data_IF_622515583829
#
_entry.id   IF_622515583829
#
_cell.length_a   1.000
_cell.length_b   1.000
_cell.length_c   1.000
_cell.angle_alpha   90.00
_cell.angle_beta   90.00
_cell.angle_gamma   90.00
#
_symmetry.space_group_name_H-M   'P 1'
#
loop_
_entity.id
_entity.type
_entity.pdbx_description
1 polymer ?
#
# COMPACT_ATOMS: atom_id res chain seq x y z
N UNK A 1 46.18 -5.04 22.78
CA UNK A 1 46.52 -4.73 21.50
C UNK A 1 46.05 -4.45 20.48
N UNK A 2 45.83 -3.26 19.66
CA UNK A 2 44.71 -2.90 18.70
C UNK A 2 45.36 -3.71 17.29
N UNK A 3 44.23 -4.63 16.68
CA UNK A 3 44.68 -5.15 15.32
C UNK A 3 43.92 -4.97 14.49
N UNK A 4 44.11 -4.88 13.38
CA UNK A 4 42.59 -4.52 12.43
C UNK A 4 43.24 -5.17 11.21
N UNK A 5 42.47 -6.30 10.20
CA UNK A 5 42.68 -7.11 9.02
C UNK A 5 41.50 -6.80 8.21
N UNK A 6 41.29 -7.21 7.31
CA UNK A 6 40.28 -7.23 5.96
C UNK A 6 40.34 -8.64 5.87
N UNK A 7 39.01 -9.69 6.27
CA UNK A 7 38.69 -10.63 6.16
C UNK A 7 37.68 -10.83 5.02
N UNK A 8 37.70 -11.86 3.83
CA UNK A 8 37.22 -12.29 3.03
C UNK A 8 36.14 -13.42 3.53
N UNK A 9 35.09 -13.30 3.44
CA UNK A 9 33.87 -14.60 3.29
C UNK A 9 34.76 -15.58 3.52
N UNK A 10 34.73 -16.71 4.62
CA UNK A 10 35.16 -18.08 5.05
C UNK A 10 37.03 -17.96 5.35
N UNK A 11 37.27 -16.66 5.53
CA UNK A 11 38.79 -16.57 5.83
C UNK A 11 38.90 -16.47 7.46
N UNK A 12 40.12 -17.80 8.49
CA UNK A 12 39.89 -17.23 9.42
C UNK A 12 41.41 -16.46 9.68
N UNK A 13 41.67 -15.84 10.19
CA UNK A 13 42.43 -14.74 11.29
C UNK A 13 42.81 -15.36 12.33
N UNK A 14 44.03 -15.89 12.39
CA UNK A 14 44.50 -16.83 13.68
C UNK A 14 45.48 -15.54 14.43
N UNK A 15 44.88 -15.21 15.71
CA UNK A 15 45.55 -14.23 16.32
C UNK A 15 46.29 -15.21 17.64
N UNK A 16 48.01 -15.72 17.26
CA UNK A 16 48.68 -15.90 18.29
C UNK A 16 49.27 -15.70 19.24
N UNK A 17 48.24 -14.81 20.13
CA UNK A 17 48.16 -13.82 20.84
C UNK A 17 47.50 -14.35 22.36
N UNK A 18 48.60 -14.56 23.52
CA UNK A 18 48.12 -14.95 24.67
C UNK A 18 46.98 -13.12 25.76
N UNK A 19 46.36 -13.43 26.57
CA UNK A 19 45.44 -12.55 26.95
C UNK A 19 44.50 -13.01 27.85
N UNK A 20 43.64 -11.69 28.64
CA UNK A 20 42.92 -11.98 29.60
C UNK A 20 41.46 -11.05 28.89
N UNK A 21 41.41 -10.51 27.77
CA UNK A 21 40.90 -9.37 27.95
C UNK A 21 40.42 -9.28 25.88
N UNK A 22 39.35 -9.49 25.34
CA UNK A 22 38.79 -9.48 24.10
C UNK A 22 38.02 -8.52 23.87
N UNK A 23 37.99 -7.58 22.73
CA UNK A 23 37.24 -6.64 22.91
C UNK A 23 37.13 -6.52 21.08
N UNK A 24 35.50 -6.53 20.52
CA UNK A 24 35.75 -5.98 18.82
C UNK A 24 35.19 -4.19 19.24
N UNK A 25 36.01 -3.78 18.28
CA UNK A 25 36.05 -2.81 18.21
C UNK A 25 35.14 -2.66 16.88
N UNK A 26 35.68 -2.72 15.62
CA UNK A 26 34.67 -3.14 14.56
C UNK A 26 34.60 -4.88 13.60
N UNK A 27 33.60 -4.58 13.37
CA UNK A 27 33.26 -5.86 13.04
C UNK A 27 31.52 -5.64 12.47
N UNK A 28 31.32 -6.20 11.15
CA UNK A 28 30.29 -6.69 10.31
C UNK A 28 29.64 -8.04 11.10
N UNK A 29 27.78 -7.64 11.19
CA UNK A 29 27.10 -9.58 11.38
C UNK A 29 27.83 -10.54 10.69
N UNK A 30 28.33 -11.47 11.36
CA UNK A 30 28.86 -12.78 10.89
C UNK A 30 30.30 -12.85 11.27
N UNK A 31 31.05 -11.85 12.26
CA UNK A 31 32.36 -12.57 12.75
C UNK A 31 31.82 -13.62 13.97
N UNK A 32 32.17 -14.71 13.91
CA UNK A 32 32.99 -15.66 14.74
C UNK A 32 34.08 -15.97 15.30
N UNK A 33 34.23 -15.74 16.65
CA UNK A 33 35.32 -15.90 17.57
C UNK A 33 35.41 -17.61 18.20
N UNK A 34 36.28 -17.75 18.02
CA UNK A 34 36.88 -19.07 18.95
C UNK A 34 38.64 -18.82 19.57
N UNK A 35 38.52 -19.00 21.29
CA UNK A 35 39.28 -18.67 22.06
C UNK A 35 39.08 -20.23 22.32
N UNK A 36 41.22 -20.15 22.34
CA UNK A 36 41.89 -21.37 22.93
C UNK A 36 42.49 -21.29 24.07
N UNK A 37 42.32 -22.00 25.12
CA UNK A 37 43.56 -22.33 26.67
C UNK A 37 44.61 -22.40 26.10
N UNK A 38 46.12 -22.66 27.23
CA UNK A 38 47.14 -22.89 26.99
C UNK A 38 47.54 -24.25 26.44
N UNK A 39 46.26 -25.30 26.42
CA UNK A 39 46.64 -26.75 26.26
C UNK A 39 46.03 -26.89 25.03
N UNK A 40 45.02 -25.63 24.76
CA UNK A 40 44.39 -25.58 23.24
C UNK A 40 43.21 -26.10 23.07
N UNK A 41 43.04 -26.27 24.49
CA UNK A 41 41.04 -26.47 24.84
C UNK A 41 40.56 -25.16 24.45
N UNK A 42 38.77 -24.98 23.94
CA UNK A 42 37.91 -24.30 23.87
C UNK A 42 37.52 -23.57 24.85
N UNK A 43 37.78 -22.62 25.34
CA UNK A 43 37.36 -21.81 26.28
C UNK A 43 36.37 -20.74 25.61
N UNK A 44 35.66 -20.49 24.85
CA UNK A 44 34.63 -19.48 23.81
C UNK A 44 34.74 -20.01 22.40
N UNK A 45 33.54 -20.20 21.95
CA UNK A 45 33.16 -20.28 20.58
C UNK A 45 31.81 -19.58 20.43
N UNK A 46 31.60 -18.20 19.94
CA UNK A 46 30.48 -17.58 19.60
C UNK A 46 30.95 -16.96 18.42
N UNK A 47 29.22 -16.58 17.84
CA UNK A 47 29.10 -15.51 17.04
C UNK A 47 29.40 -13.63 17.80
N UNK A 48 29.96 -12.83 17.68
CA UNK A 48 30.46 -11.77 18.54
C UNK A 48 29.84 -10.17 17.01
N UNK A 49 29.30 -9.48 18.20
CA UNK A 49 28.63 -7.99 17.36
C UNK A 49 29.86 -6.61 17.84
N UNK A 50 30.09 -6.03 16.83
CA UNK A 50 30.41 -5.22 17.45
C UNK A 50 30.40 -4.26 18.66
N UNK A 51 31.43 -4.24 19.14
CA UNK A 51 31.27 -3.28 20.90
C UNK A 51 30.95 -5.01 21.81
N UNK A 52 31.61 -5.95 21.90
CA UNK A 52 31.49 -6.70 22.89
C UNK A 52 32.60 -6.73 23.27
N UNK A 53 32.69 -6.92 24.69
CA UNK A 53 33.56 -7.24 25.21
C UNK A 53 33.87 -8.11 26.29
N UNK A 54 34.48 -9.17 26.11
CA UNK A 54 35.07 -10.28 27.13
C UNK A 54 36.21 -9.33 27.92
N UNK A 55 35.73 -10.19 29.42
CA UNK A 55 36.87 -9.98 30.43
C UNK A 55 37.04 -10.89 31.47
N UNK A 56 38.31 -11.32 31.55
CA UNK A 56 38.46 -12.51 32.11
C UNK A 56 38.50 -13.70 32.07
N UNK A 57 38.55 -14.06 30.69
CA UNK A 57 39.05 -15.24 29.71
C UNK A 57 40.03 -15.53 29.78
N UNK A 58 40.99 -16.75 30.18
CA UNK A 58 42.38 -16.40 29.85
C UNK A 58 42.48 -17.46 28.39
N UNK A 59 42.87 -17.14 27.81
CA UNK A 59 43.25 -17.42 26.39
C UNK A 59 44.99 -17.48 26.06
N UNK A 60 45.47 -18.69 25.16
CA UNK A 60 46.42 -18.75 24.54
C UNK A 60 46.58 -17.86 22.76
N UNK A 61 45.21 -18.32 22.92
CA UNK A 61 45.33 -17.81 21.16
C UNK A 61 43.71 -17.82 20.63
N UNK A 62 43.66 -17.54 19.52
CA UNK A 62 42.11 -17.32 19.14
C UNK A 62 42.14 -17.60 17.66
N UNK A 63 40.93 -17.53 17.26
CA UNK A 63 40.30 -17.52 15.66
C UNK A 63 39.50 -16.72 15.44
N UNK A 64 39.51 -16.09 14.34
CA UNK A 64 37.96 -14.89 13.97
C UNK A 64 37.70 -15.48 12.43
N UNK A 65 36.49 -15.88 12.24
CA UNK A 65 36.07 -16.61 10.99
C UNK A 65 34.70 -15.35 10.45
N UNK A 66 35.13 -15.12 9.04
CA UNK A 66 34.48 -14.14 9.22
C UNK A 66 33.27 -14.69 7.84
N UNK A 67 31.94 -14.63 8.04
CA UNK A 67 30.73 -15.36 7.00
C UNK A 67 30.87 -14.45 5.97
N UNK A 68 30.93 -13.41 6.24
CA UNK A 68 31.26 -12.43 4.32
C UNK A 68 32.04 -11.50 4.53
N UNK A 69 32.42 -10.91 3.30
CA UNK A 69 33.92 -9.71 3.06
C UNK A 69 33.55 -8.84 4.72
N UNK A 70 34.62 -8.46 5.40
CA UNK A 70 34.74 -7.58 6.20
C UNK A 70 35.90 -6.98 6.48
N UNK A 71 35.73 -5.52 7.15
CA UNK A 71 37.02 -5.30 7.81
C UNK A 71 36.74 -5.34 9.06
N UNK A 72 38.08 -6.27 10.07
CA UNK A 72 37.48 -6.70 11.61
C UNK A 72 38.72 -5.38 12.37
N UNK A 73 38.33 -5.03 13.08
CA UNK A 73 39.30 -4.37 14.21
C UNK A 73 38.79 -4.90 15.69
N UNK A 74 40.25 -5.46 16.74
CA UNK A 74 39.64 -6.27 17.84
C UNK A 74 40.99 -5.47 18.55
N UNK A 75 40.44 -5.51 20.19
CA UNK A 75 41.78 -5.35 21.22
C UNK A 75 41.66 -6.91 21.09
N UNK A 76 42.93 -7.27 21.77
CA UNK A 76 43.94 -8.14 22.30
C UNK A 76 44.47 -7.96 23.43
N UNK A 77 44.67 -8.54 24.42
CA UNK A 77 45.68 -8.10 25.55
C UNK A 77 45.15 -8.82 27.25
N UNK A 78 45.91 -8.65 27.53
CA UNK A 78 45.43 -8.93 29.35
C UNK A 78 44.51 -7.71 29.86
N UNK A 79 44.66 -6.31 29.59
CA UNK A 79 43.42 -5.19 30.12
C UNK A 79 42.88 -5.09 29.03
N UNK A 80 41.50 -5.02 29.24
CA UNK A 80 40.22 -4.60 28.98
C UNK A 80 40.74 -2.93 27.95
N UNK A 81 39.87 -3.38 27.17
CA UNK A 81 39.71 -1.93 26.52
C UNK A 81 38.75 -1.28 26.52
N UNK A 82 38.61 0.23 27.15
CA UNK A 82 37.15 0.67 27.22
C UNK A 82 37.29 1.83 25.91
N UNK A 83 36.42 1.60 25.03
CA UNK A 83 36.14 2.97 23.95
C UNK A 83 34.66 2.72 23.34
N UNK A 84 34.26 4.45 23.66
CA UNK A 84 33.03 4.49 23.53
C UNK A 84 33.04 4.94 22.20
N UNK A 85 32.40 4.61 20.72
CA UNK A 85 32.49 4.68 19.66
C UNK A 85 31.88 6.57 19.56
N UNK A 86 32.89 7.11 18.88
CA UNK A 86 32.27 8.70 18.64
C UNK A 86 30.90 8.62 17.95
N UNK A 87 29.90 9.51 18.44
CA UNK A 87 28.86 9.54 17.21
C UNK A 87 29.27 10.02 16.20
N UNK A 88 28.49 8.68 14.73
CA UNK A 88 28.79 8.81 13.86
C UNK A 88 27.71 10.16 12.94
N UNK A 89 28.45 11.17 12.10
CA UNK A 89 27.95 11.50 11.64
C UNK A 89 27.55 11.63 10.47
N UNK A 90 26.05 12.40 9.86
CA UNK A 90 25.10 11.80 8.78
C UNK A 90 26.64 12.68 7.72
N UNK A 91 26.89 11.84 6.71
CA UNK A 91 27.61 12.54 5.43
C UNK A 91 26.48 12.47 4.22
N UNK A 92 25.24 11.68 3.93
CA UNK A 92 24.45 11.84 3.24
C UNK A 92 23.02 11.86 3.81
N UNK A 93 22.26 12.42 3.18
CA UNK A 93 20.86 12.63 3.32
C UNK A 93 20.04 12.67 2.19
N UNK A 94 19.09 11.24 2.11
CA UNK A 94 18.56 11.13 0.94
C UNK A 94 16.84 11.15 1.53
N UNK A 95 16.14 11.46 0.49
CA UNK A 95 14.13 11.65 0.96
C UNK A 95 13.82 11.01 -0.77
N UNK A 96 12.89 10.38 0.16
CA UNK A 96 11.97 9.91 -0.60
C UNK A 96 10.71 9.32 -0.07
N UNK A 97 9.75 8.91 -1.26
CA UNK A 97 8.21 8.02 -0.81
C UNK A 97 8.28 6.80 -1.04
N UNK A 98 7.44 6.25 -0.13
CA UNK A 98 6.44 4.43 0.31
C UNK A 98 5.38 4.72 -0.60
N UNK A 99 4.80 4.52 -1.60
CA UNK A 99 3.58 4.26 -1.04
C UNK A 99 3.12 2.90 -0.68
N UNK A 100 1.85 3.39 0.28
CA UNK A 100 1.34 2.49 0.80
C UNK A 100 0.35 1.10 0.69
N UNK A 101 0.29 0.26 1.43
CA UNK A 101 -0.89 -0.75 1.24
C UNK A 101 -1.05 -1.48 2.23
N UNK A 102 -2.56 -1.64 2.21
CA UNK A 102 -3.32 -2.24 3.65
C UNK A 102 -2.72 -3.40 4.05
N UNK A 103 -2.70 -4.07 5.35
CA UNK A 103 -2.13 -5.20 6.07
C UNK A 103 -0.73 -4.30 6.71
N UNK A 104 0.21 -5.40 7.05
CA UNK A 104 1.39 -4.97 7.78
C UNK A 104 2.64 -5.37 6.65
N UNK A 105 2.77 -4.37 6.65
CA UNK A 105 4.04 -4.61 5.43
C UNK A 105 5.19 -3.80 5.84
N UNK A 106 6.32 -3.80 5.50
CA UNK A 106 7.50 -3.25 5.18
C UNK A 106 7.94 -1.66 4.96
N UNK A 107 8.37 -1.10 6.03
CA UNK A 107 8.69 0.45 5.53
C UNK A 107 10.13 0.83 5.11
N UNK A 108 10.23 -0.04 6.10
CA UNK A 108 11.95 0.52 5.79
C UNK A 108 12.87 -0.88 6.20
N UNK A 109 13.83 -1.53 5.60
CA UNK A 109 14.77 -2.66 5.21
C UNK A 109 15.79 -2.41 6.63
N UNK A 110 16.17 -3.43 7.18
CA UNK A 110 18.00 -3.37 8.06
C UNK A 110 18.49 -2.18 7.12
N UNK A 111 19.04 -1.74 7.54
CA UNK A 111 20.46 -0.88 6.51
C UNK A 111 21.57 -0.35 7.95
N UNK A 112 22.16 -1.01 8.17
CA UNK A 112 23.23 -0.56 9.45
C UNK A 112 23.84 0.84 9.52
N UNK A 113 24.06 1.61 7.97
CA UNK A 113 24.18 2.96 7.67
C UNK A 113 23.39 3.78 8.14
N UNK A 114 22.45 3.48 8.38
CA UNK A 114 21.50 4.02 8.34
C UNK A 114 21.21 4.68 10.02
N UNK A 115 21.77 6.15 10.48
CA UNK A 115 21.54 6.82 11.53
C UNK A 115 20.58 7.04 12.00
N UNK A 116 19.47 7.60 10.89
CA UNK A 116 18.23 8.42 11.52
C UNK A 116 16.82 8.45 10.03
N UNK A 117 16.04 8.10 10.57
CA UNK A 117 14.76 8.81 9.68
C UNK A 117 13.89 9.29 10.12
N UNK A 118 13.31 10.41 9.50
CA UNK A 118 11.95 11.19 9.52
C UNK A 118 10.98 10.91 8.87
N UNK A 119 9.89 10.31 9.25
CA UNK A 119 8.99 10.00 8.68
C UNK A 119 7.78 10.60 8.42
N UNK A 120 6.74 11.37 7.69
CA UNK A 120 5.86 11.66 7.81
C UNK A 120 4.60 11.19 7.02
N UNK A 121 3.47 10.86 7.26
CA UNK A 121 1.93 10.39 6.43
C UNK A 121 1.22 10.90 6.94
N UNK A 122 0.18 11.57 5.42
CA UNK A 122 -0.38 12.24 5.56
C UNK A 122 -2.00 11.65 6.23
N UNK A 123 -2.16 10.27 6.39
CA UNK A 123 -3.18 9.54 6.96
C UNK A 123 -2.62 8.98 8.75
N UNK A 124 -3.36 8.51 9.66
CA UNK A 124 -3.19 8.09 11.00
C UNK A 124 -2.21 6.75 10.61
N UNK A 125 -1.12 6.33 11.33
CA UNK A 125 -0.27 5.42 10.75
C UNK A 125 0.19 4.30 12.16
N UNK A 126 0.26 3.23 12.11
CA UNK A 126 0.53 2.48 13.12
C UNK A 126 2.24 2.20 12.59
N UNK A 127 3.11 1.86 13.08
CA UNK A 127 4.81 1.70 13.54
C UNK A 127 5.10 0.74 14.28
N UNK A 128 6.02 -0.40 13.83
CA UNK A 128 6.47 -1.36 14.69
C UNK A 128 7.29 -1.96 14.07
N UNK A 129 7.75 -2.80 15.21
CA UNK A 129 9.31 -3.74 14.95
C UNK A 129 8.40 -5.15 14.04
N UNK A 130 9.77 -5.94 13.88
CA UNK A 130 9.23 -7.23 13.12
C UNK A 130 7.76 -8.15 14.03
N UNK A 131 7.87 -8.05 14.98
CA UNK A 131 6.67 -8.74 15.64
C UNK A 131 5.48 -7.92 15.71
N UNK A 132 5.53 -6.74 14.54
CA UNK A 132 4.08 -6.20 14.41
C UNK A 132 3.27 -6.82 14.16
N UNK A 133 1.67 -7.00 14.63
CA UNK A 133 0.63 -7.71 13.60
C UNK A 133 -0.49 -6.90 13.63
N UNK A 134 -1.44 -7.40 12.57
CA UNK A 134 -2.69 -6.11 12.44
C UNK A 134 -4.36 -6.87 12.01
N UNK A 135 -4.21 -7.85 13.00
CA UNK A 135 -5.23 -8.83 12.51
C UNK A 135 -6.60 -7.89 12.69
N UNK A 136 -7.52 -8.00 11.60
CA UNK A 136 -8.64 -7.46 11.77
C UNK A 136 -8.93 -5.69 11.97
N UNK A 137 -7.81 -5.17 11.76
CA UNK A 137 -7.83 -3.56 12.25
C UNK A 137 -7.00 -3.33 14.02
N UNK A 138 -6.65 -4.77 14.72
CA UNK A 138 -6.09 -4.64 15.75
C UNK A 138 -4.95 -4.65 15.68
N UNK A 139 -3.88 -4.00 16.05
CA UNK A 139 -2.70 -3.82 16.08
C UNK A 139 -2.20 -4.08 17.68
N UNK A 140 -1.02 -5.16 17.25
CA UNK A 140 -0.46 -5.49 18.48
C UNK A 140 1.09 -5.23 18.32
N UNK A 141 1.81 -4.67 19.13
CA UNK A 141 3.51 -4.25 19.11
C UNK A 141 3.95 -3.26 18.11
N UNK A 142 2.75 -2.47 17.96
CA UNK A 142 2.98 -1.21 17.33
C UNK A 142 2.39 -0.01 17.63
N UNK A 143 3.19 1.45 17.50
CA UNK A 143 1.86 2.79 17.72
C UNK A 143 1.65 3.42 17.39
N UNK A 144 0.70 3.78 17.36
CA UNK A 144 0.06 5.03 16.39
C UNK A 144 0.28 6.15 16.60
N UNK A 145 0.77 7.04 15.21
CA UNK A 145 0.94 7.92 14.77
C UNK A 145 -0.12 8.74 14.03
N UNK A 146 -0.35 10.13 14.15
CA UNK A 146 -1.57 10.90 13.78
C UNK A 146 -1.34 11.83 12.20
N UNK A 147 -2.24 11.20 11.57
CA UNK A 147 -1.74 12.22 10.36
C UNK A 147 -1.01 13.37 10.23
N UNK A 148 -0.13 13.50 9.31
CA UNK A 148 0.92 14.78 9.51
C UNK A 148 1.80 15.00 10.77
N UNK A 149 1.81 14.01 11.54
CA UNK A 149 3.00 13.70 12.54
C UNK A 149 4.24 13.44 12.32
N UNK A 150 4.88 13.70 12.35
CA UNK A 150 6.52 13.79 12.38
C UNK A 150 7.36 12.59 13.37
N UNK A 151 7.84 11.88 12.72
CA UNK A 151 8.17 10.15 13.67
C UNK A 151 9.51 10.36 13.45
N UNK A 152 10.40 10.53 14.25
CA UNK A 152 11.57 10.07 14.54
C UNK A 152 11.87 8.67 14.81
N UNK A 153 12.81 8.07 13.85
CA UNK A 153 13.77 6.81 13.84
C UNK A 153 14.96 6.57 14.15
N UNK A 154 15.03 6.13 15.18
CA UNK A 154 17.24 6.37 15.07
C UNK A 154 17.61 4.64 15.32
N UNK A 155 16.78 4.33 14.77
CA UNK A 155 17.08 2.24 14.79
C UNK A 155 17.71 2.28 13.30
N UNK A 156 18.10 1.12 12.77
CA UNK A 156 18.81 0.61 11.46
C UNK A 156 18.07 -0.95 11.53
N UNK A 157 17.27 -1.03 12.24
CA UNK A 157 16.28 -2.14 12.23
C UNK A 157 15.22 -2.34 11.31
N UNK A 158 14.93 -3.36 10.15
CA UNK A 158 13.76 -3.57 9.67
C UNK A 158 12.55 -2.89 10.45
N UNK A 159 11.70 -1.72 9.63
CA UNK A 159 10.60 -1.10 10.31
C UNK A 159 9.28 -1.69 8.84
N UNK A 160 8.13 -2.24 10.04
CA UNK A 160 6.92 -2.32 9.61
C UNK A 160 5.84 -1.12 9.89
N UNK A 161 4.80 -0.66 9.12
CA UNK A 161 3.62 -0.31 9.10
C UNK A 161 2.28 -1.08 8.75
N UNK A 162 1.28 -0.35 9.45
CA UNK A 162 0.04 -0.59 9.36
C UNK A 162 -1.13 0.59 8.94
N UNK A 163 -1.56 0.57 7.70
CA UNK A 163 -2.82 1.52 7.85
C UNK A 163 -3.74 1.30 7.97
N UNK A 164 -4.42 0.01 7.22
CA UNK A 164 -6.05 -0.70 7.40
C UNK A 164 -5.82 -1.83 7.35
N UNK A 165 -6.80 -2.28 7.53
CA UNK A 165 -7.11 -3.98 7.30
C UNK A 165 -8.51 -4.41 6.26
N UNK A 166 -8.70 -3.12 5.32
CA UNK A 166 -9.32 -3.74 4.44
C UNK A 166 -8.78 -3.50 3.01
N UNK A 167 -8.91 -4.51 2.26
CA UNK A 167 -8.62 -5.14 0.86
C UNK A 167 -9.31 -4.87 -0.22
N UNK A 168 -10.22 -3.69 -0.17
CA UNK A 168 -10.97 -3.20 -0.62
C UNK A 168 -11.27 -1.48 -0.59
N UNK A 169 -11.11 -0.87 -1.64
CA UNK A 169 -11.58 0.67 -1.46
C UNK A 169 -12.77 0.95 -2.00
N UNK A 170 -13.71 1.64 -1.29
CA UNK A 170 -14.87 1.57 -1.28
C UNK A 170 -15.07 3.40 -1.33
N UNK A 171 -15.73 3.95 -2.75
CA UNK A 171 -15.97 4.96 -3.24
C UNK A 171 -17.32 5.66 -3.33
N UNK A 172 -18.30 4.50 -3.31
CA UNK A 172 -19.27 4.83 -3.19
C UNK A 172 -20.07 4.04 -1.93
N UNK A 173 -20.92 4.17 -1.00
CA UNK A 173 -21.40 2.65 -0.07
C UNK A 173 -22.92 3.11 0.29
N UNK A 174 -23.44 4.04 -0.18
CA UNK A 174 -25.16 4.75 -0.06
C UNK A 174 -25.32 4.19 -1.72
N UNK A 175 -26.87 3.37 -1.54
CA UNK A 175 -27.61 3.20 -2.24
C UNK A 175 -28.27 4.57 -3.19
N UNK A 176 -27.47 4.57 -4.00
CA UNK A 176 -27.94 5.51 -4.70
C UNK A 176 -28.99 5.44 -6.06
N UNK A 177 -29.86 6.12 -5.90
CA UNK A 177 -30.80 5.44 -7.65
C UNK A 177 -30.04 6.57 -8.64
N UNK A 178 -29.80 6.22 -9.65
CA UNK A 178 -29.27 6.65 -10.63
C UNK A 178 -29.95 7.44 -11.30
N UNK A 179 -29.72 8.48 -12.18
CA UNK A 179 -30.55 9.01 -13.13
C UNK A 179 -30.20 8.84 -14.71
N UNK A 180 -31.08 8.80 -15.62
CA UNK A 180 -30.81 8.68 -16.92
C UNK A 180 -29.75 9.74 -17.63
N UNK A 181 -28.70 9.53 -18.03
CA UNK A 181 -28.06 10.29 -18.94
C UNK A 181 -27.86 9.12 -20.64
N UNK A 182 -29.05 9.19 -21.12
CA UNK A 182 -29.31 8.57 -22.24
C UNK A 182 -28.94 9.44 -23.87
N UNK A 183 -28.21 8.81 -24.38
CA UNK A 183 -27.71 9.53 -25.62
C UNK A 183 -29.21 10.10 -26.44
N UNK A 184 -30.20 9.21 -26.83
CA UNK A 184 -31.35 8.90 -27.53
C UNK A 184 -32.76 9.89 -27.12
N UNK A 185 -32.53 9.82 -25.11
CA UNK A 185 -33.52 10.43 -24.60
C UNK A 185 -33.12 12.41 -24.73
N UNK A 186 -31.71 12.53 -25.68
CA UNK A 186 -31.74 13.89 -25.61
C UNK A 186 -32.82 14.77 -26.97
N UNK A 187 -33.70 15.09 -26.98
CA UNK A 187 -34.47 15.27 -28.30
C UNK A 187 -33.67 16.60 -29.38
N UNK A 188 -32.68 17.00 -29.22
CA UNK A 188 -32.24 18.16 -29.61
C UNK A 188 -30.55 17.98 -29.90
N UNK A 189 -29.99 17.49 -29.46
CA UNK A 189 -28.24 17.28 -29.46
C UNK A 189 -27.59 16.07 -29.30
N UNK A 190 -26.84 15.51 -30.27
CA UNK A 190 -26.02 14.39 -30.78
C UNK A 190 -24.72 15.07 -30.02
N UNK A 191 -24.51 15.65 -28.87
CA UNK A 191 -23.04 16.46 -28.53
C UNK A 191 -22.80 15.11 -27.08
N UNK A 192 -21.64 14.45 -27.17
CA UNK A 192 -21.46 14.04 -25.58
C UNK A 192 -21.93 15.05 -24.71
N UNK A 193 -22.19 14.51 -23.69
CA UNK A 193 -22.47 14.83 -22.21
C UNK A 193 -21.14 15.69 -21.96
N UNK A 194 -20.67 16.73 -20.84
CA UNK A 194 -19.68 17.54 -20.48
C UNK A 194 -19.84 17.13 -18.83
N UNK A 195 -18.43 17.38 -18.72
CA UNK A 195 -18.28 17.29 -17.05
C UNK A 195 -19.36 18.36 -16.20
N UNK A 196 -19.36 20.19 -16.85
CA UNK A 196 -19.96 20.55 -16.36
C UNK A 196 -21.49 20.23 -16.43
N UNK A 197 -22.39 19.50 -17.65
CA UNK A 197 -23.51 19.63 -17.36
C UNK A 197 -23.82 18.78 -17.19
N UNK A 198 -23.35 17.86 -16.36
CA UNK A 198 -24.02 16.56 -15.40
C UNK A 198 -24.04 16.76 -14.31
N UNK A 199 -22.51 17.80 -13.71
CA UNK A 199 -22.93 18.36 -13.13
C UNK A 199 -23.82 19.64 -12.11
N UNK A 200 -24.09 20.40 -13.01
CA UNK A 200 -25.58 21.33 -13.76
C UNK A 200 -26.64 20.42 -12.87
N UNK A 201 -26.94 19.21 -13.43
CA UNK A 201 -28.08 18.25 -13.65
C UNK A 201 -27.72 17.84 -12.61
N UNK A 202 -26.99 17.40 -11.32
CA UNK A 202 -26.73 17.04 -10.02
C UNK A 202 -26.84 15.21 -10.47
N UNK A 203 -25.95 15.00 -11.55
CA UNK A 203 -25.63 13.60 -11.63
C UNK A 203 -24.57 12.98 -10.34
N UNK A 204 -24.82 12.16 -9.48
CA UNK A 204 -24.02 11.75 -8.58
C UNK A 204 -22.87 11.56 -9.44
N UNK A 205 -21.51 11.78 -8.47
CA UNK A 205 -20.23 11.04 -8.59
C UNK A 205 -19.02 11.18 -7.43
N UNK A 206 -17.97 10.68 -8.10
CA UNK A 206 -16.87 10.31 -7.05
C UNK A 206 -15.49 10.24 -7.49
N UNK A 207 -14.78 10.90 -7.14
CA UNK A 207 -12.93 11.53 -7.54
C UNK A 207 -12.36 10.00 -7.25
N UNK A 208 -11.41 10.16 -8.42
CA UNK A 208 -10.37 8.74 -7.60
C UNK A 208 -9.12 9.21 -8.35
N UNK A 209 -8.38 8.74 -7.58
CA UNK A 209 -6.51 9.20 -7.81
C UNK A 209 -6.19 8.49 -8.44
N UNK A 210 -5.23 8.10 -10.05
CA UNK A 210 -4.69 6.97 -9.99
C UNK A 210 -3.44 7.51 -9.99
N UNK A 211 -2.54 6.18 -9.51
CA UNK A 211 -1.18 6.41 -9.52
C UNK A 211 -0.31 6.09 -10.93
N UNK A 212 0.54 6.32 -10.60
CA UNK A 212 1.74 6.22 -12.07
C UNK A 212 1.86 4.71 -12.30
N UNK A 213 2.17 3.55 -10.96
CA UNK A 213 1.57 2.43 -11.36
C UNK A 213 0.62 2.04 -12.43
N UNK A 214 -0.59 2.50 -12.66
CA UNK A 214 -2.18 2.48 -13.22
C UNK A 214 -2.16 3.83 -14.19
N UNK A 215 -0.94 4.20 -15.06
CA UNK A 215 -1.23 5.53 -16.08
C UNK A 215 -1.49 4.58 -17.10
N UNK A 216 -2.68 4.78 -17.68
CA UNK A 216 -3.61 4.29 -18.79
C UNK A 216 -3.48 2.38 -18.77
N UNK A 217 -3.23 2.11 -17.75
CA UNK A 217 -3.74 0.63 -17.19
C UNK A 217 -5.26 0.49 -17.10
N UNK A 218 -5.38 -0.96 -17.34
CA UNK A 218 -6.82 -0.93 -16.73
C UNK A 218 -6.95 -1.45 -15.63
N UNK A 219 -8.03 -1.11 -14.49
CA UNK A 219 -8.42 -1.37 -13.22
C UNK A 219 -9.71 -1.59 -13.35
N UNK A 220 -9.92 -2.53 -12.58
CA UNK A 220 -11.38 -3.20 -12.14
C UNK A 220 -12.10 -2.23 -10.97
N UNK A 221 -13.69 -1.69 -11.77
CA UNK A 221 -14.68 -1.05 -10.86
C UNK A 221 -15.09 -2.72 -10.19
N UNK A 222 -15.57 -2.68 -9.04
CA UNK A 222 -16.71 -3.69 -8.61
C UNK A 222 -18.14 -2.75 -8.42
N UNK A 223 -18.94 -3.27 -9.03
CA UNK A 223 -20.24 -2.24 -8.59
C UNK A 223 -21.46 -3.09 -8.32
N UNK A 224 -21.99 -2.85 -7.18
CA UNK A 224 -23.14 -3.93 -6.77
C UNK A 224 -24.14 -3.02 -7.18
N UNK A 225 -25.57 -2.99 -7.90
CA UNK A 225 -26.20 -2.51 -8.02
C UNK A 225 -27.64 -3.49 -7.83
N UNK A 226 -28.61 -2.70 -8.12
CA UNK A 226 -30.22 -3.50 -7.92
C UNK A 226 -30.81 -2.50 -9.04
N UNK A 227 -31.71 -3.37 -9.66
CA UNK A 227 -33.14 -2.93 -10.70
C UNK A 227 -34.01 -3.03 -9.69
N UNK A 228 -35.30 -1.63 -9.06
CA UNK A 228 -36.10 -1.62 -8.75
C UNK A 228 -37.01 -1.47 -9.33
N UNK A 229 -37.66 -2.36 -10.63
CA UNK A 229 -38.95 -1.97 -11.26
C UNK A 229 -40.50 -2.10 -10.55
N UNK A 230 -41.18 -0.94 -10.68
CA UNK A 230 -42.64 -0.99 -10.32
C UNK A 230 -44.06 -1.68 -11.25
N UNK A 231 -44.14 -3.01 -10.20
CA UNK A 231 -45.56 -3.27 -11.46
C UNK A 231 -46.65 -2.75 -12.13
N UNK A 232 -46.59 -1.10 -12.61
CA UNK A 232 -47.57 -0.63 -12.64
C UNK A 232 -47.03 0.46 -13.58
N UNK A 233 -45.80 0.71 -14.05
CA UNK A 233 -45.25 1.70 -14.72
C UNK A 233 -43.94 1.17 -15.41
N UNK A 234 -43.64 -0.24 -15.24
CA UNK A 234 -42.22 -0.19 -16.24
C UNK A 234 -43.00 -1.63 -16.81
N UNK A 235 -43.73 -1.87 -18.09
CA UNK A 235 -44.58 -2.88 -18.89
C UNK A 235 -43.22 -3.30 -19.59
N UNK A 236 -42.43 -2.80 -19.74
CA UNK A 236 -41.08 -3.24 -21.00
C UNK A 236 -39.91 -3.97 -20.56
N UNK A 237 -39.92 -5.39 -21.14
CA UNK A 237 -38.90 -6.44 -21.28
C UNK A 237 -37.51 -5.67 -22.21
N UNK A 238 -36.36 -5.67 -21.54
CA UNK A 238 -35.41 -4.96 -22.29
C UNK A 238 -34.34 -5.10 -21.19
N UNK A 239 -33.03 -5.08 -21.82
CA UNK A 239 -31.44 -4.77 -21.26
C UNK A 239 -31.51 -3.37 -20.72
N UNK A 240 -31.21 -3.14 -19.29
CA UNK A 240 -30.76 -2.16 -18.81
C UNK A 240 -28.95 -1.89 -18.83
N UNK A 241 -28.97 -0.41 -19.32
CA UNK A 241 -26.93 -0.51 -19.53
C UNK A 241 -26.66 0.45 -18.13
N UNK A 242 -26.19 0.33 -17.23
CA UNK A 242 -25.48 1.08 -15.94
C UNK A 242 -24.14 1.43 -16.82
N UNK A 243 -23.44 2.89 -16.37
CA UNK A 243 -22.13 2.97 -16.92
C UNK A 243 -21.39 4.13 -15.91
N UNK A 244 -20.45 4.43 -15.98
CA UNK A 244 -19.57 5.78 -15.62
C UNK A 244 -18.99 6.21 -16.61
N UNK A 245 -19.35 7.75 -16.53
CA UNK A 245 -19.01 8.63 -17.69
C UNK A 245 -17.36 9.06 -17.01
N UNK A 246 -16.36 9.25 -16.97
CA UNK A 246 -15.14 9.25 -16.40
C UNK A 246 -14.27 10.94 -16.76
N UNK A 247 -13.61 11.48 -16.51
CA UNK A 247 -13.29 12.54 -17.55
C UNK A 247 -12.07 11.99 -18.01
N UNK A 248 -11.29 12.51 -18.78
CA UNK A 248 -10.57 11.72 -19.86
C UNK A 248 -8.98 12.59 -19.65
N UNK A 249 -9.26 13.87 -19.07
CA UNK A 249 -7.93 14.12 -18.27
C UNK A 249 -7.99 14.53 -16.92
N UNK A 250 -8.32 15.71 -16.22
CA UNK A 250 -8.09 15.88 -15.29
C UNK A 250 -9.75 15.67 -14.54
N UNK A 251 -9.53 16.60 -13.35
CA UNK A 251 -11.31 16.67 -12.48
C UNK A 251 -11.89 17.60 -13.58
N UNK A 252 -11.38 18.76 -13.76
CA UNK A 252 -11.36 20.14 -14.26
C UNK A 252 -12.27 19.70 -16.28
N UNK A 253 -11.38 18.57 -16.47
CA UNK A 253 -11.83 18.38 -18.05
C UNK A 253 -13.24 18.02 -18.58
N UNK A 254 -13.48 18.91 -19.78
CA UNK A 254 -15.23 19.09 -19.73
C UNK A 254 -15.41 16.96 -20.81
N UNK A 255 -14.40 16.26 -21.29
CA UNK A 255 -14.49 15.84 -22.00
C UNK A 255 -14.67 14.49 -21.04
N UNK A 256 -16.17 13.97 -21.55
CA UNK A 256 -16.05 12.57 -20.75
C UNK A 256 -15.59 11.26 -21.57
N UNK A 257 -15.30 10.08 -21.09
CA UNK A 257 -15.04 8.37 -21.59
C UNK A 257 -16.34 7.96 -20.84
N UNK A 258 -17.04 6.82 -21.79
CA UNK A 258 -18.40 6.20 -21.00
C UNK A 258 -17.38 4.52 -20.77
N UNK A 259 -17.48 4.58 -19.39
CA UNK A 259 -17.40 3.19 -19.30
C UNK A 259 -18.85 2.30 -18.93
N UNK A 260 -19.36 1.10 -19.51
CA UNK A 260 -20.02 0.66 -19.12
C UNK A 260 -20.51 -0.97 -19.58
N UNK A 261 -21.64 -0.97 -19.10
CA UNK A 261 -21.59 -2.86 -18.53
C UNK A 261 -23.58 -3.11 -18.99
N UNK A 262 -23.64 -4.18 -19.34
CA UNK A 262 -24.65 -4.56 -20.06
C UNK A 262 -25.40 -5.50 -18.85
N UNK A 263 -26.93 -4.81 -18.43
CA UNK A 263 -27.61 -5.24 -17.50
C UNK A 263 -28.53 -6.30 -18.36
N UNK A 264 -28.41 -7.35 -18.76
CA UNK A 264 -29.69 -8.25 -19.43
C UNK A 264 -30.26 -9.16 -18.01
N UNK A 265 -31.56 -8.59 -17.93
CA UNK A 265 -32.64 -9.59 -17.32
C UNK A 265 -32.80 -10.67 -18.21
N UNK A 266 -31.94 -11.91 -17.71
CA UNK A 266 -32.36 -13.01 -18.32
C UNK A 266 -32.87 -13.44 -19.53
N UNK A 267 -32.53 -13.79 -20.39
CA UNK A 267 -32.77 -14.50 -21.95
C UNK A 267 -33.55 -15.67 -21.45
N UNK A 268 -34.23 -15.53 -20.60
CA UNK A 268 -35.32 -16.86 -19.93
C UNK A 268 -36.55 -15.90 -20.15
N UNK A 269 -37.21 -16.43 -21.05
CA UNK A 269 -38.50 -16.16 -21.04
C UNK A 269 -39.43 -15.95 -19.66
N UNK A 270 -38.90 -15.84 -18.17
CA UNK A 270 -39.61 -16.07 -16.88
C UNK A 270 -40.37 -14.34 -16.81
N UNK A 271 -41.95 -14.94 -16.89
CA UNK A 271 -42.68 -13.68 -16.61
C UNK A 271 -42.00 -12.54 -15.79
N UNK A 272 -41.76 -11.43 -15.53
CA UNK A 272 -41.80 -10.37 -14.46
C UNK A 272 -42.86 -11.30 -13.52
N UNK A 273 -42.31 -11.78 -12.43
CA UNK A 273 -43.55 -11.96 -11.39
C UNK A 273 -44.00 -10.23 -10.96
N UNK A 274 -45.42 -10.50 -10.97
CA UNK A 274 -46.53 -9.13 -10.75
C UNK A 274 -46.19 -9.00 -9.13
N UNK A 275 -45.44 -7.84 -8.87
CA UNK A 275 -44.97 -7.38 -7.71
C UNK A 275 -44.07 -6.62 -7.82
N UNK A 276 -43.56 -5.68 -6.61
CA UNK A 276 -42.14 -4.80 -6.70
C UNK A 276 -41.06 -6.06 -6.31
N UNK A 277 -40.92 -5.77 -7.33
CA UNK A 277 -39.37 -7.22 -7.58
C UNK A 277 -37.92 -6.10 -7.14
N UNK A 278 -37.35 -6.54 -6.28
CA UNK A 278 -36.14 -6.14 -6.07
C UNK A 278 -35.33 -7.00 -6.24
N UNK A 279 -34.59 -6.93 -7.75
CA UNK A 279 -33.40 -7.94 -8.21
C UNK A 279 -32.12 -7.51 -8.11
N UNK A 280 -31.25 -8.27 -6.97
CA UNK A 280 -30.32 -8.28 -6.76
C UNK A 280 -29.78 -9.30 -8.23
N UNK A 281 -28.66 -8.43 -8.17
CA UNK A 281 -27.76 -9.27 -9.62
C UNK A 281 -26.21 -9.13 -9.38
N UNK A 282 -25.91 -9.17 -7.88
CA UNK A 282 -24.68 -8.72 -7.36
C UNK A 282 -23.67 -8.34 -8.48
N UNK A 283 -22.38 -8.02 -8.07
CA UNK A 283 -21.24 -7.47 -8.16
C UNK A 283 -21.00 -7.34 -9.97
N UNK A 284 -20.84 -6.55 -10.38
CA UNK A 284 -20.91 -6.49 -11.68
C UNK A 284 -19.19 -5.81 -11.73
N UNK A 285 -18.27 -6.12 -12.85
CA UNK A 285 -16.64 -5.67 -12.98
C UNK A 285 -17.12 -4.81 -14.34
N UNK A 286 -16.59 -3.08 -13.75
CA UNK A 286 -16.09 -2.34 -15.16
C UNK A 286 -14.61 -1.93 -15.02
N UNK A 287 -14.30 -2.67 -15.89
CA UNK A 287 -12.81 -2.23 -16.76
C UNK A 287 -12.68 -1.00 -17.25
N UNK A 288 -12.18 -0.39 -16.34
CA UNK A 288 -11.58 1.34 -16.59
C UNK A 288 -10.28 1.58 -16.71
N UNK A 289 -10.21 2.77 -17.74
CA UNK A 289 -8.53 2.89 -18.27
C UNK A 289 -8.80 4.13 -18.59
N UNK A 290 -7.70 5.20 -17.40
CA UNK A 290 -7.57 6.17 -17.04
C UNK A 290 -5.99 6.63 -17.27
N UNK A 291 -5.53 8.36 -17.84
CA UNK A 291 -4.65 8.59 -17.15
C UNK A 291 -4.24 8.61 -15.55
N UNK A 292 -2.98 9.12 -15.46
CA UNK A 292 -2.18 9.57 -13.76
C UNK A 292 -3.07 10.26 -13.70
N UNK A 293 -3.29 10.38 -12.60
CA UNK A 293 -4.39 12.28 -11.88
C UNK A 293 -5.15 11.82 -11.14
N UNK A 294 -6.07 12.76 -11.09
CA UNK A 294 -7.13 13.03 -10.18
C UNK A 294 -8.26 13.16 -11.56
N UNK A 295 -9.26 11.78 -11.74
CA UNK A 295 -10.56 12.26 -12.50
C UNK A 295 -11.83 12.06 -11.76
N UNK A 296 -12.35 12.78 -12.39
CA UNK A 296 -13.83 12.63 -11.58
C UNK A 296 -15.13 11.59 -12.41
N UNK A 297 -16.03 10.93 -11.73
CA UNK A 297 -16.31 9.40 -12.37
C UNK A 297 -17.41 9.61 -11.83
N UNK A 298 -18.74 10.14 -12.86
CA UNK A 298 -20.22 10.01 -12.80
C UNK A 298 -21.10 8.31 -13.22
N UNK A 299 -21.72 8.45 -11.49
CA UNK A 299 -22.68 7.23 -12.30
C UNK A 299 -24.11 7.40 -12.54
N UNK A 300 -24.18 6.65 -13.98
CA UNK A 300 -25.51 6.65 -14.16
C UNK A 300 -26.07 5.80 -15.19
N UNK A 301 -27.76 5.64 -15.04
CA UNK A 301 -28.12 4.88 -16.25
C UNK A 301 -28.31 5.29 -17.50
N UNK A 302 -27.21 4.49 -18.75
CA UNK A 302 -27.05 4.96 -19.62
C UNK A 302 -27.98 4.43 -20.76
N UNK A 303 -28.72 3.41 -20.67
CA UNK A 303 -29.73 2.80 -21.72
C UNK A 303 -30.71 2.25 -20.92
N UNK A 304 -31.80 2.79 -20.89
CA UNK A 304 -33.09 2.22 -20.51
C UNK A 304 -33.80 1.13 -22.09
N UNK A 305 -34.33 0.36 -21.84
CA UNK A 305 -35.24 -0.23 -22.88
C UNK A 305 -36.05 0.65 -23.68
N UNK A 306 -35.88 0.77 -24.15
CA UNK A 306 -36.40 1.82 -25.19
C UNK A 306 -37.91 2.37 -24.87
N UNK A 307 -38.87 1.13 -25.31
CA UNK A 307 -40.35 0.95 -25.23
C UNK A 307 -40.72 1.67 -23.49
N UNK A 308 -40.30 1.08 -22.28
CA UNK A 308 -40.62 1.44 -21.03
C UNK A 308 -40.20 3.09 -21.08
N UNK A 309 -39.12 3.24 -21.56
CA UNK A 309 -38.08 5.06 -21.61
C UNK A 309 -39.61 5.96 -21.80
N UNK A 310 -39.45 5.43 -23.18
CA UNK A 310 -40.31 6.89 -24.03
C UNK A 310 -42.02 6.41 -23.45
N UNK A 311 -43.16 5.41 -23.21
CA UNK A 311 -43.89 5.19 -22.66
C UNK A 311 -44.25 5.80 -21.56
N UNK A 312 -43.58 5.68 -20.13
CA UNK A 312 -43.51 6.18 -19.14
C UNK A 312 -42.92 7.61 -18.99
N UNK A 313 -43.17 8.43 -19.90
CA UNK A 313 -42.44 9.98 -19.61
C UNK A 313 -41.07 9.73 -19.23
N UNK A 314 -40.12 9.27 -19.44
CA UNK A 314 -38.66 9.36 -19.00
C UNK A 314 -37.91 10.30 -19.55
N UNK A 315 -37.37 10.93 -18.92
CA UNK A 315 -36.17 12.07 -19.79
C UNK A 315 -34.73 11.98 -19.23
N UNK A 316 -34.12 12.89 -19.64
CA UNK A 316 -32.47 12.65 -19.19
C UNK A 316 -32.79 13.70 -17.65
N UNK A 317 -31.63 13.10 -16.94
CA UNK A 317 -31.63 13.33 -15.48
C UNK A 317 -32.44 13.45 -14.60
N UNK A 318 -33.67 12.80 -15.17
CA UNK A 318 -34.54 12.22 -13.91
C UNK A 318 -34.48 10.71 -13.79
N UNK A 319 -34.51 10.19 -12.40
CA UNK A 319 -34.48 9.43 -11.76
C UNK A 319 -34.72 7.81 -12.02
N UNK A 320 -33.77 6.95 -12.24
CA UNK A 320 -33.73 5.57 -13.16
C UNK A 320 -34.39 4.88 -12.17
N UNK A 321 -34.69 3.65 -12.84
CA UNK A 321 -35.13 2.21 -11.84
C UNK A 321 -34.00 1.29 -11.05
N UNK A 322 -32.52 1.88 -11.41
CA UNK A 322 -31.48 1.19 -11.28
C UNK A 322 -30.79 1.99 -10.40
N UNK A 323 -30.26 1.16 -9.08
CA UNK A 323 -29.29 1.64 -8.42
C UNK A 323 -27.92 1.18 -8.18
N UNK A 324 -27.33 1.68 -7.86
CA UNK A 324 -26.12 1.79 -6.88
C UNK A 324 -26.09 1.20 -5.62
N UNK A 325 -25.45 0.16 -5.27
CA UNK A 325 -25.42 -0.07 -3.55
C UNK A 325 -23.97 0.33 -2.74
N UNK A 326 -23.04 -0.46 -3.66
CA UNK A 326 -22.12 0.12 -3.74
C UNK A 326 -20.84 0.28 -4.79
N UNK A 327 -19.42 0.73 -4.93
CA UNK A 327 -19.06 1.07 -6.13
C UNK A 327 -17.73 0.75 -5.19
N UNK A 328 -16.79 -0.06 -5.90
CA UNK A 328 -15.46 -0.08 -4.85
C UNK A 328 -14.41 -0.96 -5.63
N UNK A 329 -13.31 -1.38 -5.14
CA UNK A 329 -11.94 -1.87 -6.63
C UNK A 329 -11.63 -2.65 -5.21
N UNK A 330 -10.85 -3.73 -5.51
CA UNK A 330 -10.17 -4.81 -4.80
C UNK A 330 -8.53 -4.52 -5.62
N UNK A 331 -8.39 -3.45 -6.53
CA UNK A 331 -7.54 -3.30 -7.07
C UNK A 331 -5.96 -2.97 -6.00
N UNK A 332 -4.98 -3.51 -5.86
CA UNK A 332 -3.70 -3.28 -4.54
C UNK A 332 -3.04 -2.14 -5.18
N UNK A 333 -3.32 -1.68 -6.18
CA UNK A 333 -2.63 0.10 -6.31
C UNK A 333 -3.58 0.98 -6.38
N UNK A 334 -4.84 0.64 -6.07
CA UNK A 334 -5.79 1.78 -5.78
C UNK A 334 -5.80 1.64 -4.42
N UNK A 335 -5.88 0.61 -3.60
CA UNK A 335 -5.68 0.35 -2.19
C UNK A 335 -4.95 1.43 -0.94
N UNK A 336 -3.98 1.76 -1.94
CA UNK A 336 -3.31 3.04 -0.58
C UNK A 336 -3.93 4.25 -0.81
N UNK A 337 -3.92 4.30 1.01
CA UNK A 337 -4.37 5.96 1.71
C UNK A 337 -2.95 7.05 1.08
N UNK A 338 -2.26 6.80 0.17
CA UNK A 338 -1.34 7.85 -0.35
C UNK A 338 0.20 7.33 0.66
N UNK A 339 1.24 8.31 0.14
CA UNK A 339 2.52 8.27 0.59
C UNK A 339 2.70 8.61 1.29
N UNK A 340 4.00 7.33 2.29
CA UNK A 340 4.44 8.25 3.48
C UNK A 340 6.02 8.71 3.16
N UNK A 341 6.05 10.14 3.34
CA UNK A 341 7.45 11.10 2.95
C UNK A 341 8.58 10.42 4.03
N UNK A 342 10.00 10.50 3.49
CA UNK A 342 10.96 9.61 4.70
C UNK A 342 12.02 10.25 3.73
N UNK A 343 12.73 10.96 4.87
CA UNK A 343 13.88 11.64 5.28
C UNK A 343 15.09 10.67 5.85
N UNK A 344 16.23 10.01 5.09
CA UNK A 344 16.87 9.97 6.04
C UNK A 344 18.50 10.31 6.05
N UNK A 345 18.73 9.90 7.20
CA UNK A 345 20.39 10.41 7.47
C UNK A 345 21.38 9.17 7.22
N UNK A 346 22.31 8.83 6.72
CA UNK A 346 23.30 8.06 6.75
C UNK A 346 24.64 8.44 7.11
N UNK A 347 25.59 7.49 7.68
CA UNK A 347 26.83 7.34 7.58
C UNK A 347 27.40 7.56 6.51
#
# INVERSE_FOLDING_TARGET
MLMRNILKKDEVWMINQSGSAFSVIRAQLGLRVKLFDSRGDVVLDSEVEQGLNLKDINYAYMYLLAERDMRVAVWVGKHPYSYTPQPERASVISSYTVPTRPGVNKLMDFDPPRLRAMLQAPFDIWIGGDDMTGDYGSVKNGRLFRAGAEIELTNFGDIYYFISAENKRVFQSQSIQLPYVVRYLNYNDDRPYTRSQLEGESVPYFDVFIPDELDNVPFDLKVDDTVKTYPWTETGGGIYEAGIYATVGDINTETLTLFKYDRSPNDTNAATPEGDTNWPYGDKTLSVTLSKGWHRLFMACVSPPKTTARENGHANFTPSVMYFESVFTNQDALLSLGDVQILEERA
#
